data_IF_874318604904
#
_entry.id   IF_874318604904
#
_cell.length_a   1.000
_cell.length_b   1.000
_cell.length_c   1.000
_cell.angle_alpha   90.00
_cell.angle_beta   90.00
_cell.angle_gamma   90.00
#
_symmetry.space_group_name_H-M   'P 1'
#
loop_
_entity.id
_entity.type
_entity.pdbx_description
1 polymer ?
#
# COMPACT_ATOMS: atom_id res chain seq x y z
N UNK A 1 -10.83 -7.70 -9.67
CA UNK A 1 -10.99 -6.30 -9.34
C UNK A 1 -9.45 -5.71 -8.85
N UNK A 2 -9.37 -6.10 -7.79
CA UNK A 2 -7.87 -5.37 -7.46
C UNK A 2 -6.47 -5.06 -8.20
N UNK A 3 -6.51 -5.92 -9.20
CA UNK A 3 -5.22 -6.61 -10.22
C UNK A 3 -5.22 -5.44 -10.90
N UNK A 4 -6.64 -4.67 -11.46
CA UNK A 4 -7.00 -3.63 -12.58
C UNK A 4 -6.67 -2.58 -11.82
N UNK A 5 -7.35 -2.26 -10.28
CA UNK A 5 -7.30 -1.13 -9.90
C UNK A 5 -5.65 -0.67 -10.09
N UNK A 6 -5.19 -1.31 -9.52
CA UNK A 6 -3.80 -1.51 -9.15
C UNK A 6 -2.93 -1.08 -10.42
N UNK A 7 -3.11 -1.81 -11.73
CA UNK A 7 -2.24 -1.50 -13.15
C UNK A 7 -3.26 -0.31 -13.24
N UNK A 8 -4.17 0.48 -13.11
CA UNK A 8 -4.32 1.67 -13.51
C UNK A 8 -3.72 2.64 -12.84
N UNK A 9 -3.57 2.66 -11.58
CA UNK A 9 -2.72 2.95 -11.13
C UNK A 9 -1.45 3.32 -11.25
N UNK A 10 -0.53 2.33 -11.35
CA UNK A 10 0.75 2.14 -12.11
C UNK A 10 1.23 3.16 -13.35
N UNK A 11 -0.38 2.64 -14.64
CA UNK A 11 -0.41 3.18 -15.70
C UNK A 11 -0.68 4.91 -15.70
N UNK A 12 -1.30 5.03 -14.30
CA UNK A 12 -1.50 6.97 -14.54
C UNK A 12 -0.55 7.41 -14.13
N UNK A 13 0.49 6.78 -12.82
CA UNK A 13 1.34 7.57 -12.70
C UNK A 13 2.94 7.24 -13.38
N UNK A 14 2.58 6.51 -14.28
CA UNK A 14 4.00 6.47 -15.20
C UNK A 14 5.09 5.18 -14.63
N UNK A 15 4.31 4.21 -13.74
CA UNK A 15 5.62 3.16 -12.98
C UNK A 15 5.67 2.27 -12.99
N UNK A 16 6.30 1.24 -13.45
CA UNK A 16 6.37 0.20 -13.13
C UNK A 16 6.91 -0.82 -12.13
N UNK A 17 6.59 -2.19 -11.97
CA UNK A 17 6.86 -2.56 -10.72
C UNK A 17 7.69 -4.13 -11.43
N UNK A 18 8.46 -5.10 -10.74
CA UNK A 18 8.89 -6.35 -10.79
C UNK A 18 8.77 -6.57 -9.04
N UNK A 19 8.13 -8.36 -8.89
CA UNK A 19 7.76 -8.95 -8.33
C UNK A 19 8.75 -10.12 -8.18
N UNK A 20 9.12 -10.42 -6.97
CA UNK A 20 9.60 -12.17 -7.04
C UNK A 20 9.19 -12.45 -5.26
N UNK A 21 8.12 -13.59 -5.74
CA UNK A 21 7.35 -13.98 -4.89
C UNK A 21 8.01 -14.93 -3.95
N UNK A 22 9.01 -15.02 -4.07
CA UNK A 22 10.44 -15.52 -2.96
C UNK A 22 11.24 -14.46 -2.16
N UNK A 23 10.85 -13.10 -2.11
CA UNK A 23 11.74 -12.18 -1.63
C UNK A 23 10.55 -12.87 0.00
N UNK A 24 9.27 -12.78 -0.32
CA UNK A 24 8.43 -12.40 0.83
C UNK A 24 7.96 -13.44 1.87
N UNK A 25 8.82 -13.44 2.68
CA UNK A 25 8.28 -14.59 3.91
C UNK A 25 6.67 -14.36 4.73
N UNK A 26 6.13 -15.99 4.70
CA UNK A 26 5.47 -15.25 5.57
C UNK A 26 4.49 -14.40 6.49
N UNK A 27 5.57 -14.46 7.49
CA UNK A 27 5.52 -13.04 8.20
C UNK A 27 6.47 -12.12 8.50
N UNK A 28 6.93 -10.69 8.02
CA UNK A 28 7.34 -9.98 8.05
C UNK A 28 7.23 -8.78 8.19
N UNK A 29 8.31 -8.15 8.69
CA UNK A 29 7.89 -6.19 8.74
C UNK A 29 8.90 -5.83 7.78
N UNK A 30 8.38 -5.14 6.50
CA UNK A 30 8.56 -4.47 5.39
C UNK A 30 9.02 -2.87 6.02
N UNK A 31 9.94 -2.31 5.71
CA UNK A 31 10.78 -0.84 5.78
C UNK A 31 11.04 -0.15 4.01
N UNK A 32 10.04 0.54 3.96
CA UNK A 32 10.14 1.64 3.10
C UNK A 32 10.66 2.47 3.40
N UNK A 33 11.98 2.82 2.72
CA UNK A 33 12.73 3.93 3.14
C UNK A 33 14.30 4.20 1.81
N UNK A 34 14.47 5.17 1.34
CA UNK A 34 13.82 6.38 1.92
C UNK A 34 12.77 7.23 0.59
N UNK A 35 11.62 7.46 1.27
CA UNK A 35 10.91 8.09 0.79
C UNK A 35 10.54 9.37 -0.47
N UNK A 36 10.20 9.29 -1.33
CA UNK A 36 10.63 10.53 -2.75
C UNK A 36 8.74 11.69 -1.96
N UNK A 37 7.74 10.88 -1.91
CA UNK A 37 6.64 11.44 -1.42
C UNK A 37 5.32 10.44 -0.74
N UNK A 38 4.20 10.66 -0.25
CA UNK A 38 2.77 10.03 0.03
C UNK A 38 2.48 9.08 -1.30
N UNK A 39 2.97 9.42 -2.38
CA UNK A 39 2.83 8.47 -3.54
C UNK A 39 3.16 7.04 -2.95
N UNK A 40 4.39 7.01 -2.93
CA UNK A 40 4.88 6.01 -2.50
C UNK A 40 4.43 5.07 -1.55
N UNK A 41 3.29 5.07 -0.46
CA UNK A 41 2.94 4.17 0.21
C UNK A 41 1.46 4.07 -0.87
N UNK A 42 0.53 4.68 -1.68
CA UNK A 42 0.09 4.31 -2.56
C UNK A 42 0.37 3.30 -3.54
N UNK A 43 1.33 3.35 -3.68
CA UNK A 43 2.18 2.54 -5.07
C UNK A 43 1.96 1.07 -4.31
N UNK A 44 2.98 1.58 -3.40
CA UNK A 44 3.51 0.26 -2.31
C UNK A 44 1.63 -0.79 -1.82
N UNK A 45 1.07 0.18 -1.18
CA UNK A 45 -0.61 -0.49 -1.01
C UNK A 45 -1.30 -0.92 -2.59
N UNK A 46 -1.29 -0.33 -3.42
CA UNK A 46 -1.40 -0.82 -4.53
C UNK A 46 -1.12 -2.07 -4.77
N UNK A 47 0.11 -2.26 -5.35
CA UNK A 47 0.92 -3.89 -5.32
C UNK A 47 0.83 -4.50 -4.24
N UNK A 48 0.88 -4.36 -2.99
CA UNK A 48 0.12 -5.77 -2.28
C UNK A 48 -1.41 -6.19 -2.71
N UNK A 49 -1.87 -5.22 -2.59
CA UNK A 49 -3.34 -5.48 -2.96
C UNK A 49 -3.47 -6.42 -4.45
N UNK A 50 -2.66 -5.89 -5.61
CA UNK A 50 -2.78 -6.84 -7.04
C UNK A 50 -2.16 -8.07 -6.62
N UNK A 51 -1.22 -8.44 -5.48
CA UNK A 51 -0.74 -9.55 -5.25
C UNK A 51 -1.65 -10.36 -4.53
N UNK A 52 -2.50 -9.55 -3.70
CA UNK A 52 -3.69 -10.48 -2.78
C UNK A 52 -2.90 -10.54 -1.47
N UNK A 53 -1.83 -9.51 -1.47
CA UNK A 53 -1.24 -9.66 -0.08
C UNK A 53 -1.88 -9.05 0.65
N UNK A 54 -1.92 -9.64 1.95
CA UNK A 54 -2.62 -8.76 3.14
C UNK A 54 -1.16 -8.08 3.78
N UNK A 55 -1.65 -7.18 4.17
CA UNK A 55 -0.46 -6.42 4.18
C UNK A 55 -1.30 -5.55 5.80
N UNK A 56 -0.61 -5.16 6.52
CA UNK A 56 -0.80 -3.87 7.89
C UNK A 56 0.28 -2.47 7.63
N UNK A 57 -0.36 -1.37 7.36
CA UNK A 57 0.74 -0.42 7.17
C UNK A 57 -0.06 0.28 8.03
N UNK A 58 1.82 0.89 8.99
CA UNK A 58 1.32 2.32 9.82
C UNK A 58 0.80 3.23 9.18
N UNK A 59 0.28 4.45 9.70
CA UNK A 59 -0.11 5.31 9.17
C UNK A 59 -0.48 6.49 9.72
N UNK A 60 -0.39 7.49 9.83
CA UNK A 60 -0.35 8.98 10.76
C UNK A 60 -2.17 8.96 10.92
N UNK A 61 -2.38 9.33 12.74
CA UNK A 61 -3.57 9.01 12.81
C UNK A 61 -4.59 10.30 12.75
N UNK A 62 -3.96 11.50 12.27
CA UNK A 62 -5.08 12.52 11.91
C UNK A 62 -5.11 12.24 10.24
N UNK A 63 -4.88 10.90 9.82
CA UNK A 63 -5.27 10.97 8.45
C UNK A 63 -6.48 10.06 8.42
N UNK A 64 -6.89 9.31 10.02
CA UNK A 64 -7.71 8.65 10.45
C UNK A 64 -9.05 9.33 10.71
N UNK A 65 -9.37 10.56 10.21
CA UNK A 65 -10.79 10.99 9.89
C UNK A 65 -11.74 11.37 9.07
N UNK A 66 -13.23 11.88 9.06
CA UNK A 66 -14.12 12.05 8.01
C UNK A 66 -14.05 10.54 6.91
N UNK A 67 -14.48 11.02 5.81
CA UNK A 67 -14.70 9.95 4.56
C UNK A 67 -13.16 8.94 4.33
N UNK A 68 -11.94 9.47 4.58
CA UNK A 68 -10.68 8.52 4.56
C UNK A 68 -10.62 7.43 5.75
N UNK A 69 -10.97 7.33 7.05
CA UNK A 69 -11.00 6.84 7.65
C UNK A 69 -11.57 5.39 7.63
N UNK A 70 -12.67 5.11 7.26
CA UNK A 70 -13.52 3.78 6.79
C UNK A 70 -12.46 3.17 5.35
N UNK A 71 -11.77 3.89 4.64
CA UNK A 71 -11.17 3.51 3.35
C UNK A 71 -9.82 2.99 4.19
N UNK A 72 -8.97 4.03 4.90
CA UNK A 72 -7.87 3.11 5.56
C UNK A 72 -7.65 2.18 6.84
N UNK A 73 -9.04 1.75 7.33
CA UNK A 73 -9.37 0.86 8.28
C UNK A 73 -9.44 -0.15 7.15
N UNK A 74 -10.08 -0.19 6.00
CA UNK A 74 -9.92 -1.27 5.28
C UNK A 74 -8.81 -2.17 4.43
N UNK A 75 -7.88 -0.77 4.26
CA UNK A 75 -6.80 -1.23 3.64
C UNK A 75 -5.72 -1.89 4.41
N UNK A 76 -6.61 -1.70 5.78
CA UNK A 76 -5.51 -2.30 6.54
C UNK A 76 -4.84 -1.52 7.61
N UNK A 77 -4.57 -0.07 7.63
CA UNK A 77 -4.16 0.88 7.97
C UNK A 77 -3.94 0.92 9.42
N UNK A 78 -3.11 0.69 10.08
CA UNK A 78 -2.86 1.09 11.82
C UNK A 78 -2.64 2.35 11.69
N UNK A 79 -2.82 2.85 12.55
CA UNK A 79 -3.16 4.60 13.34
C UNK A 79 -2.06 4.49 14.20
N UNK A 80 -1.14 5.50 14.18
CA UNK A 80 0.32 5.52 14.40
C UNK A 80 0.38 7.20 14.44
N UNK A 81 1.12 7.44 15.68
CA UNK A 81 0.93 9.13 16.40
C UNK A 81 0.28 10.03 15.93
#
# INVERSE_FOLDING_TARGET
MKKFLGNSIFKAVGWTYNVDPQILEKKQVIIGFEHTSNLDAVLSIALFQMLDIKIHTLIKKELFKGPLKPILEKLGGIPVE
#
